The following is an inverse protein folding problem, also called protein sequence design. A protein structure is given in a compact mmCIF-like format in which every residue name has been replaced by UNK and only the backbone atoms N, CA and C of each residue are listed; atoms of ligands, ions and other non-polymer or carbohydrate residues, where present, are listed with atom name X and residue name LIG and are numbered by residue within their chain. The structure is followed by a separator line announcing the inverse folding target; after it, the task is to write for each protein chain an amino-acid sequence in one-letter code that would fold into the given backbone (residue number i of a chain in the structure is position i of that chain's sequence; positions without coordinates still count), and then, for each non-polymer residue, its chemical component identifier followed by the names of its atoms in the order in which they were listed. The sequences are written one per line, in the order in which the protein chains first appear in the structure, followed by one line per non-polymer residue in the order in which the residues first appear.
data_IF_430697818458
#
_entry.id   IF_430697818458
#
_cell.length_a   1.000
_cell.length_b   1.000
_cell.length_c   1.000
_cell.angle_alpha   90.00
_cell.angle_beta   90.00
_cell.angle_gamma   90.00
#
_symmetry.space_group_name_H-M   'P 1'
#
loop_
_entity.id
_entity.type
_entity.pdbx_description
1 polymer ?
#
# COMPACT_ATOMS: atom_id res chain seq x y z
N UNK A 1 52.92 -7.93 32.87
CA UNK A 1 52.26 -6.98 31.33
C UNK A 1 52.23 -5.62 31.97
N UNK A 2 52.96 -4.81 31.04
CA UNK A 2 52.96 -3.01 31.52
C UNK A 2 51.87 -2.52 31.29
N UNK A 3 51.12 -1.58 32.22
CA UNK A 3 50.04 -1.07 32.36
C UNK A 3 49.07 -0.55 31.41
N UNK A 4 50.30 0.21 29.95
CA UNK A 4 49.60 0.56 28.66
C UNK A 4 49.09 -0.91 28.01
N UNK A 5 50.11 -2.08 27.71
CA UNK A 5 49.44 -3.28 26.89
C UNK A 5 48.11 -3.50 27.72
N UNK A 6 48.32 -3.46 28.96
CA UNK A 6 46.52 -4.04 30.28
C UNK A 6 45.22 -3.00 29.28
N UNK A 7 45.49 -1.76 29.07
CA UNK A 7 44.64 -0.81 28.85
C UNK A 7 44.08 -0.45 27.16
N UNK A 8 45.35 -1.12 26.27
CA UNK A 8 45.22 -1.26 25.06
C UNK A 8 44.23 -2.66 24.68
N UNK A 9 44.30 -3.26 25.91
CA UNK A 9 43.64 -4.47 25.57
C UNK A 9 42.22 -4.38 25.49
N UNK A 10 42.27 -3.83 27.03
CA UNK A 10 40.51 -3.48 27.35
C UNK A 10 39.99 -3.09 26.10
N UNK A 11 40.43 -1.88 25.56
CA UNK A 11 40.19 -1.17 24.93
C UNK A 11 39.94 -1.65 23.59
N UNK A 12 40.80 -2.26 23.06
CA UNK A 12 40.76 -3.48 21.77
C UNK A 12 39.50 -4.58 22.23
N UNK A 13 39.30 -5.28 23.15
CA UNK A 13 38.92 -6.27 23.32
C UNK A 13 37.36 -5.66 23.73
N UNK A 14 36.72 -4.36 24.26
CA UNK A 14 35.84 -3.02 24.35
C UNK A 14 35.00 -3.31 22.81
N UNK A 15 36.26 -2.91 22.00
CA UNK A 15 35.64 -2.44 20.31
C UNK A 15 35.32 -3.95 19.75
N UNK A 16 36.10 -4.85 19.79
CA UNK A 16 35.89 -6.43 19.06
C UNK A 16 34.35 -6.26 19.41
N UNK A 17 34.10 -6.05 20.99
CA UNK A 17 32.95 -6.74 21.64
C UNK A 17 31.58 -6.30 21.06
N UNK A 18 31.70 -4.51 20.49
CA UNK A 18 30.82 -4.11 20.39
C UNK A 18 30.41 -4.30 18.86
N UNK A 19 31.86 -4.48 17.96
CA UNK A 19 31.59 -4.63 16.63
C UNK A 19 30.79 -6.10 16.48
N UNK A 20 30.88 -7.15 17.51
CA UNK A 20 30.85 -8.28 17.40
C UNK A 20 29.06 -8.11 18.28
N UNK A 21 28.80 -7.61 18.95
CA UNK A 21 26.93 -6.95 18.80
C UNK A 21 26.31 -6.22 17.74
N UNK A 22 27.24 -5.47 17.28
CA UNK A 22 26.27 -4.53 15.99
C UNK A 22 26.21 -5.80 14.85
N UNK A 23 27.45 -6.70 14.48
CA UNK A 23 27.08 -7.41 13.17
C UNK A 23 26.27 -8.72 13.79
N UNK A 24 25.97 -8.79 15.01
CA UNK A 24 24.79 -10.13 15.35
C UNK A 24 23.32 -9.39 15.32
N UNK A 25 23.07 -7.61 15.57
CA UNK A 25 21.77 -7.25 15.45
C UNK A 25 21.57 -6.90 13.89
N UNK A 26 22.87 -6.61 13.11
CA UNK A 26 22.57 -6.54 11.77
C UNK A 26 21.89 -7.75 11.27
N UNK A 27 22.27 -8.96 11.37
CA UNK A 27 22.54 -10.12 10.86
C UNK A 27 20.80 -10.51 11.28
N UNK A 28 20.30 -9.91 12.44
CA UNK A 28 19.53 -9.73 13.25
C UNK A 28 18.23 -9.19 12.48
N UNK A 29 18.36 -8.29 12.20
CA UNK A 29 17.57 -7.30 11.22
C UNK A 29 17.38 -7.64 9.96
N UNK A 30 18.37 -8.21 9.02
CA UNK A 30 18.38 -8.73 7.85
C UNK A 30 17.80 -9.95 7.60
N UNK A 31 17.38 -10.76 8.53
CA UNK A 31 17.16 -12.17 8.73
C UNK A 31 15.18 -11.92 8.44
N UNK A 32 15.26 -11.95 7.48
CA UNK A 32 13.39 -11.97 7.40
C UNK A 32 12.74 -13.46 8.02
N UNK A 33 11.81 -13.05 8.50
CA UNK A 33 11.49 -14.32 9.28
C UNK A 33 10.82 -15.18 8.45
N UNK A 34 11.03 -16.66 8.21
CA UNK A 34 10.62 -17.79 7.47
C UNK A 34 9.23 -16.92 6.89
N UNK A 35 8.62 -16.60 5.71
CA UNK A 35 6.89 -16.23 5.40
C UNK A 35 6.61 -17.32 6.21
N UNK A 36 5.27 -17.30 7.20
CA UNK A 36 4.39 -18.27 7.57
C UNK A 36 3.64 -17.65 6.80
N UNK A 37 3.67 -18.53 6.08
CA UNK A 37 1.87 -19.03 4.57
C UNK A 37 0.79 -18.88 5.14
N UNK A 38 0.64 -18.10 5.74
CA UNK A 38 -0.21 -18.17 6.76
C UNK A 38 -0.81 -16.82 7.48
N UNK A 39 -0.54 -15.42 6.83
CA UNK A 39 -0.85 -14.38 7.50
C UNK A 39 -1.48 -13.73 5.68
N UNK A 40 -2.96 -13.50 5.82
CA UNK A 40 -3.68 -12.76 4.59
C UNK A 40 -3.05 -11.47 5.30
N UNK A 41 -2.13 -10.94 4.13
CA UNK A 41 -1.68 -9.53 4.13
C UNK A 41 -2.39 -8.35 4.61
N UNK A 42 -2.60 -7.90 5.44
CA UNK A 42 -3.57 -6.52 5.86
C UNK A 42 -3.33 -5.45 4.98
N UNK A 43 -4.56 -5.14 3.67
CA UNK A 43 -4.10 -4.42 2.68
C UNK A 43 -3.97 -3.22 3.07
N UNK A 44 -2.91 -2.85 4.11
CA UNK A 44 -2.25 -1.28 4.82
C UNK A 44 -1.36 -1.12 5.30
N UNK A 45 -0.06 -2.32 5.65
CA UNK A 45 0.75 -1.86 6.17
C UNK A 45 2.07 -1.08 4.98
N UNK A 46 2.35 -0.44 5.33
CA UNK A 46 2.90 1.00 4.46
C UNK A 46 4.77 1.10 4.90
N UNK A 47 5.29 -0.35 5.16
CA UNK A 47 6.61 -0.19 5.95
C UNK A 47 7.24 -0.16 4.87
N UNK A 48 7.27 0.71 3.81
CA UNK A 48 8.36 0.55 2.50
C UNK A 48 9.24 1.58 2.44
N UNK A 49 10.16 1.78 3.18
CA UNK A 49 11.35 2.61 2.75
C UNK A 49 11.12 2.74 0.53
N UNK A 50 10.75 3.76 0.45
CA UNK A 50 10.62 3.76 -0.71
C UNK A 50 11.95 3.84 -2.18
N UNK A 51 12.20 2.97 -1.97
CA UNK A 51 13.45 2.85 -2.87
C UNK A 51 13.41 2.05 -4.40
N UNK A 52 12.32 1.41 -4.58
CA UNK A 52 11.95 0.41 -5.31
C UNK A 52 10.46 0.48 -6.18
N UNK A 53 10.13 0.37 -7.13
CA UNK A 53 8.54 1.03 -7.79
C UNK A 53 8.35 0.01 -7.29
N UNK A 54 6.88 0.47 -7.13
CA UNK A 54 6.13 -0.81 -6.54
C UNK A 54 5.83 -1.85 -7.72
N UNK A 55 6.19 -3.15 -7.26
CA UNK A 55 5.88 -3.99 -8.16
C UNK A 55 4.32 -4.09 -8.47
N UNK A 56 4.07 -3.97 -9.63
CA UNK A 56 2.92 -4.13 -9.98
C UNK A 56 2.19 -5.48 -9.32
N UNK A 57 1.19 -5.31 -8.78
CA UNK A 57 0.47 -6.30 -7.99
C UNK A 57 0.18 -7.97 -9.41
N UNK A 58 0.34 -8.47 -8.60
CA UNK A 58 0.30 -10.15 -9.69
C UNK A 58 -1.27 -10.18 -10.17
N UNK A 59 -1.49 -9.63 -11.00
CA UNK A 59 -2.93 -10.02 -12.00
C UNK A 59 -3.95 -11.15 -11.14
N UNK A 60 -4.95 -10.92 -10.23
CA UNK A 60 -5.52 -12.10 -9.51
C UNK A 60 -6.40 -12.75 -11.17
N UNK A 61 -5.44 -14.04 -10.63
CA UNK A 61 -5.93 -15.04 -11.62
C UNK A 61 -7.72 -15.03 -11.38
N UNK A 62 -8.20 -14.76 -10.52
CA UNK A 62 -9.98 -14.44 -10.97
C UNK A 62 -10.64 -13.17 -10.30
N UNK A 63 -11.59 -12.74 -11.00
CA UNK A 63 -12.22 -11.55 -10.60
C UNK A 63 -12.39 -11.54 -9.66
N UNK A 64 -12.11 -11.12 -8.18
CA UNK A 64 -12.38 -10.42 -7.11
C UNK A 64 -13.94 -10.27 -7.23
N UNK A 65 -14.52 -11.85 -6.35
CA UNK A 65 -16.03 -12.63 -6.21
C UNK A 65 -17.07 -10.41 -6.00
N UNK A 66 -17.91 -10.75 -6.92
CA UNK A 66 -19.07 -9.65 -7.12
C UNK A 66 -20.45 -10.34 -8.24
N UNK A 67 -21.23 -10.84 -7.59
CA UNK A 67 -22.30 -10.27 -8.63
C UNK A 67 -22.33 -9.11 -9.23
N UNK A 68 -22.17 -8.71 -10.58
CA UNK A 68 -22.34 -7.89 -11.37
C UNK A 68 -23.97 -7.33 -11.19
N UNK A 69 -24.28 -5.84 -10.83
CA UNK A 69 -25.46 -5.97 -10.91
C UNK A 69 -26.56 -6.01 -12.08
N UNK A 70 -27.66 -5.52 -11.91
CA UNK A 70 -28.18 -6.65 -13.28
C UNK A 70 -28.26 -5.41 -14.27
N UNK A 71 -27.53 -3.93 -14.28
CA UNK A 71 -27.37 -2.92 -15.02
C UNK A 71 -26.25 -3.22 -15.35
N UNK A 72 -25.23 -3.71 -14.81
CA UNK A 72 -23.62 -3.33 -14.77
C UNK A 72 -22.97 -3.41 -16.22
N UNK A 73 -22.80 -2.86 -17.20
CA UNK A 73 -22.23 -3.44 -18.15
C UNK A 73 -20.55 -2.63 -17.98
N UNK A 74 -19.71 -3.88 -18.68
CA UNK A 74 -18.09 -3.21 -18.59
C UNK A 74 -17.83 -2.56 -19.74
N UNK A 75 -16.95 -1.72 -19.16
CA UNK A 75 -16.53 -0.61 -19.85
C UNK A 75 -15.63 -1.20 -21.20
N UNK A 76 -16.13 -0.71 -22.06
CA UNK A 76 -15.42 -1.57 -23.71
C UNK A 76 -13.91 -1.14 -23.98
N UNK A 77 -13.13 -0.35 -22.98
CA UNK A 77 -12.34 -0.03 -22.91
C UNK A 77 -11.14 -0.28 -21.99
N UNK A 78 -9.99 -0.58 -22.10
CA UNK A 78 -9.48 -0.72 -20.77
C UNK A 78 -8.21 0.35 -21.13
N UNK A 79 -8.95 0.70 -20.32
CA UNK A 79 -7.44 1.97 -19.35
C UNK A 79 -6.06 1.37 -19.11
N UNK A 80 -5.31 1.89 -20.36
CA UNK A 80 -3.69 1.29 -20.01
C UNK A 80 -2.84 2.59 -20.28
N UNK A 81 -3.16 4.04 -20.22
CA UNK A 81 -2.44 5.03 -20.70
C UNK A 81 -3.19 5.85 -19.11
N UNK A 82 -1.95 7.27 -19.05
CA UNK A 82 -2.57 8.07 -17.85
C UNK A 82 -3.97 8.82 -18.40
N UNK A 83 -4.52 8.47 -19.26
CA UNK A 83 -6.16 9.69 -19.85
C UNK A 83 -7.19 9.24 -19.23
N UNK A 84 -8.55 9.92 -19.06
CA UNK A 84 -9.02 9.66 -18.42
C UNK A 84 -10.45 8.42 -18.94
N UNK A 85 -10.77 7.77 -18.17
CA UNK A 85 -12.18 6.70 -18.90
C UNK A 85 -13.44 8.06 -19.72
N UNK A 86 -13.27 9.10 -19.15
CA UNK A 86 -14.56 10.07 -19.77
C UNK A 86 -13.61 10.66 -20.77
N UNK A 87 -12.55 10.60 -20.86
CA UNK A 87 -11.99 11.42 -22.52
C UNK A 87 -12.65 10.30 -23.71
N UNK A 88 -12.25 9.32 -23.27
CA UNK A 88 -12.45 7.64 -24.11
C UNK A 88 -13.89 7.59 -24.43
N UNK A 89 -14.78 8.11 -24.32
CA UNK A 89 -16.48 7.76 -24.09
C UNK A 89 -16.93 9.09 -24.48
N UNK A 90 -18.31 8.88 -25.35
CA UNK A 90 -19.16 10.33 -25.42
C UNK A 90 -19.58 10.48 -24.43
N UNK A 91 -19.72 12.05 -24.30
CA UNK A 91 -20.25 12.49 -22.86
C UNK A 91 -21.75 11.77 -22.64
N UNK A 92 -22.07 11.52 -21.65
CA UNK A 92 -23.53 11.17 -21.30
C UNK A 92 -24.48 12.02 -21.28
N UNK A 93 -25.48 12.35 -22.18
CA UNK A 93 -26.71 12.64 -22.23
C UNK A 93 -27.17 12.67 -20.65
N UNK A 94 -27.47 14.17 -19.93
CA UNK A 94 -27.73 14.45 -19.01
C UNK A 94 -29.08 14.83 -18.93
N UNK A 95 -30.33 13.71 -18.38
CA UNK A 95 -30.86 13.24 -18.06
C UNK A 95 -31.32 15.11 -17.66
N UNK A 96 -32.59 15.92 -18.40
CA UNK A 96 -33.05 17.36 -18.02
C UNK A 96 -33.36 16.90 -16.36
N UNK A 97 -32.69 18.31 -15.61
CA UNK A 97 -33.13 18.21 -14.70
C UNK A 97 -34.04 18.88 -14.04
N UNK A 98 -34.95 17.78 -13.02
CA UNK A 98 -36.61 17.71 -12.43
C UNK A 98 -36.34 18.81 -11.64
N UNK A 99 -37.20 19.97 -11.97
CA UNK A 99 -37.66 21.43 -11.30
C UNK A 99 -37.83 20.56 -9.75
N UNK A 100 -37.49 21.26 -8.86
CA UNK A 100 -37.84 21.31 -7.76
C UNK A 100 -39.33 21.44 -7.28
N UNK A 101 -40.15 20.27 -6.45
CA UNK A 101 -41.39 20.35 -6.56
C UNK A 101 -41.98 21.59 -5.45
N UNK A 102 -42.79 22.20 -6.09
CA UNK A 102 -43.23 23.65 -5.06
C UNK A 102 -43.85 23.29 -3.54
N UNK A 103 -43.41 23.58 -2.67
CA UNK A 103 -44.28 23.66 -1.28
C UNK A 103 -45.41 24.21 -1.47
N UNK A 104 -46.06 23.38 -0.82
CA UNK A 104 -47.78 24.23 -0.76
C UNK A 104 -47.66 25.44 0.57
N UNK A 105 -48.07 26.40 0.01
CA UNK A 105 -48.72 27.60 1.03
C UNK A 105 -49.74 27.39 1.55
N UNK A 106 -49.29 27.31 2.78
CA UNK A 106 -50.61 27.32 3.75
C UNK A 106 -51.53 28.47 3.82
N UNK A 107 -52.47 28.44 3.50
CA UNK A 107 -53.51 29.72 3.65
C UNK A 107 -54.31 29.55 5.20
N UNK A 108 -54.16 30.86 5.68
CA UNK A 108 -54.50 30.80 7.24
C UNK A 108 -56.76 31.10 6.27
N UNK A 109 -57.45 30.40 7.12
CA UNK A 109 -58.56 30.92 6.59
C UNK A 109 -58.91 32.07 8.31
#
# INVERSE_FOLDING_TARGET
MSAGYQLLLMIAGMHVLGLVCVAVLMVLALRQPPEDDRRPSDPGSDDGWGNEPRQPRRPYDRPWGGIPLPDAEQAGVRLRDARKLGDLRPNRERRPAREPERAPVHQPG
#
